data_IF_223736558727
#
_entry.id   IF_223736558727
#
_cell.length_a   1.000
_cell.length_b   1.000
_cell.length_c   1.000
_cell.angle_alpha   90.00
_cell.angle_beta   90.00
_cell.angle_gamma   90.00
#
_symmetry.space_group_name_H-M   'P 1'
#
loop_
_entity.id
_entity.type
_entity.pdbx_description
1 polymer ?
#
# COMPACT_ATOMS: atom_id res chain seq x y z
N UNK A 1 21.87 -12.80 4.02
CA UNK A 1 20.40 -12.38 3.81
C UNK A 1 20.74 -11.18 2.39
N UNK A 2 20.48 -10.93 1.39
CA UNK A 2 20.44 -9.92 0.63
C UNK A 2 19.85 -8.95 1.34
N UNK A 3 20.01 -7.37 0.98
CA UNK A 3 19.14 -6.53 1.51
C UNK A 3 18.15 -5.91 0.63
N UNK A 4 16.99 -5.70 0.65
CA UNK A 4 16.01 -5.36 -0.44
C UNK A 4 16.33 -3.96 -0.76
N UNK A 5 16.43 -3.33 -1.65
CA UNK A 5 15.74 -2.01 -1.94
C UNK A 5 14.68 -1.39 -2.01
N UNK A 6 14.32 -0.19 -1.75
CA UNK A 6 13.53 0.48 -1.57
C UNK A 6 12.28 0.27 -2.50
N UNK A 7 12.52 -0.01 -4.04
CA UNK A 7 11.38 0.01 -5.00
C UNK A 7 11.73 -1.85 -5.14
N UNK A 8 12.32 -2.68 -4.99
CA UNK A 8 11.64 -3.66 -4.30
C UNK A 8 10.69 -3.72 -2.99
N UNK A 9 11.14 -3.21 -2.12
CA UNK A 9 10.26 -3.43 -1.39
C UNK A 9 8.90 -2.80 -1.35
N UNK A 10 8.54 -1.31 -2.50
CA UNK A 10 7.38 -0.91 -2.37
C UNK A 10 6.92 -1.60 -3.68
N UNK A 11 7.44 -2.65 -4.44
CA UNK A 11 7.11 -3.69 -5.82
C UNK A 11 6.12 -5.18 -4.67
N UNK A 12 6.79 -5.18 -4.03
CA UNK A 12 6.22 -6.14 -2.79
C UNK A 12 5.14 -5.80 -2.18
N UNK A 13 4.99 -4.42 -1.54
CA UNK A 13 3.77 -3.84 -0.87
C UNK A 13 3.07 -3.81 -2.03
N UNK A 14 3.15 -3.71 -3.23
CA UNK A 14 1.87 -3.58 -4.06
C UNK A 14 1.19 -4.70 -4.60
N UNK A 15 1.92 -5.92 -4.15
CA UNK A 15 1.64 -7.06 -4.27
C UNK A 15 0.90 -7.74 -3.13
N UNK A 16 1.02 -7.64 -1.90
CA UNK A 16 0.57 -7.47 -0.89
C UNK A 16 -0.75 -6.44 -0.87
N UNK A 17 -1.10 -5.46 -1.42
CA UNK A 17 -1.77 -4.68 -1.80
C UNK A 17 -2.75 -5.09 -2.20
N UNK A 18 -2.23 -6.04 -3.60
CA UNK A 18 -3.44 -6.57 -4.49
C UNK A 18 -4.62 -7.59 -3.82
N UNK A 19 -3.43 -8.55 -2.73
CA UNK A 19 -4.09 -9.68 -1.70
C UNK A 19 -4.73 -9.17 -0.90
N UNK A 20 -4.48 -8.15 -0.73
CA UNK A 20 -5.40 -7.29 0.32
C UNK A 20 -7.24 -6.78 -0.38
N UNK A 21 -7.04 -6.16 -1.28
CA UNK A 21 -7.70 -5.76 -1.95
C UNK A 21 -8.88 -6.65 -2.25
N UNK A 22 -8.14 -7.64 -2.81
CA UNK A 22 -8.89 -9.23 -3.73
C UNK A 22 -9.78 -9.90 -2.20
N UNK A 23 -9.33 -9.50 -1.19
CA UNK A 23 -9.93 -10.25 0.42
C UNK A 23 -11.10 -9.50 0.89
N UNK A 24 -10.48 -8.18 0.70
CA UNK A 24 -11.85 -6.99 1.31
C UNK A 24 -12.93 -7.16 0.11
N UNK A 25 -12.66 -7.21 -0.88
CA UNK A 25 -13.62 -7.13 -2.12
C UNK A 25 -14.42 -8.57 -1.85
N UNK A 26 -13.89 -9.30 -1.56
CA UNK A 26 -14.39 -10.81 -1.48
C UNK A 26 -15.29 -10.86 0.01
N UNK A 27 -15.04 -10.34 0.70
CA UNK A 27 -15.61 -10.48 2.10
C UNK A 27 -16.75 -8.71 2.31
N UNK A 28 -16.40 -7.89 1.40
CA UNK A 28 -17.37 -7.04 1.63
C UNK A 28 -16.65 -6.00 2.28
N UNK A 29 -16.08 -5.87 2.77
CA UNK A 29 -14.99 -5.00 3.88
C UNK A 29 -14.40 -3.88 3.16
N UNK A 30 -14.57 -2.63 3.61
CA UNK A 30 -14.72 -1.60 2.92
C UNK A 30 -12.94 -0.93 4.05
N UNK A 31 -12.20 -0.47 3.05
CA UNK A 31 -10.81 -0.18 3.49
C UNK A 31 -10.80 1.10 2.47
N UNK A 32 -9.55 2.15 3.42
CA UNK A 32 -8.95 3.15 2.20
C UNK A 32 -7.25 3.58 2.55
N UNK A 33 -7.03 3.92 1.44
CA UNK A 33 -5.57 4.67 2.15
C UNK A 33 -5.09 5.84 3.30
N UNK A 34 -4.37 5.36 3.92
CA UNK A 34 -4.48 6.75 4.66
C UNK A 34 -2.95 7.04 4.86
N UNK A 35 -2.45 8.29 5.35
CA UNK A 35 -1.39 8.97 5.74
C UNK A 35 -0.60 9.38 4.52
N UNK A 36 0.75 8.82 4.82
CA UNK A 36 1.44 8.90 3.64
C UNK A 36 1.26 8.26 2.30
N UNK A 37 0.61 7.07 2.26
CA UNK A 37 0.62 6.50 0.93
C UNK A 37 -0.85 6.49 0.27
N UNK A 38 -1.99 7.63 1.08
CA UNK A 38 -3.13 8.33 0.85
C UNK A 38 -2.48 9.38 0.18
N UNK A 39 -1.87 10.24 0.46
CA UNK A 39 -0.59 11.73 0.14
C UNK A 39 0.09 11.23 -1.03
N UNK A 40 0.94 10.18 -0.83
CA UNK A 40 1.84 9.92 -2.32
C UNK A 40 0.66 9.51 -3.49
N UNK A 41 -0.39 8.46 -3.42
CA UNK A 41 -1.55 8.34 -4.46
C UNK A 41 -1.86 9.82 -4.94
N UNK A 42 -2.38 10.30 -4.15
CA UNK A 42 -2.57 11.53 -4.59
C UNK A 42 -1.62 12.85 -5.54
N UNK A 43 -0.55 12.96 -4.95
CA UNK A 43 -0.06 13.84 -5.26
C UNK A 43 1.22 13.16 -6.65
N UNK A 44 1.55 12.28 -6.37
CA UNK A 44 2.12 11.26 -7.03
C UNK A 44 2.31 10.37 -8.14
N UNK A 45 0.88 10.19 -7.86
CA UNK A 45 0.62 8.79 -9.03
C UNK A 45 1.30 7.62 -8.18
N UNK A 46 1.31 7.40 -6.86
CA UNK A 46 1.86 6.10 -6.50
C UNK A 46 3.03 6.39 -4.83
N UNK A 47 3.33 5.79 -4.41
CA UNK A 47 4.50 6.07 -3.34
C UNK A 47 5.01 7.47 -3.42
N UNK A 48 5.38 8.03 -2.11
CA UNK A 48 6.45 9.23 -2.16
C UNK A 48 7.87 8.14 -2.31
N UNK A 49 8.67 9.39 -2.66
CA UNK A 49 10.15 8.71 -3.64
C UNK A 49 10.44 7.97 -2.51
N UNK A 50 10.64 8.85 -1.34
CA UNK A 50 11.54 7.88 -0.02
C UNK A 50 10.66 7.22 0.99
N UNK A 51 9.52 6.98 0.76
CA UNK A 51 8.06 6.14 1.49
C UNK A 51 8.97 4.46 1.48
N UNK A 52 8.47 3.42 2.56
CA UNK A 52 9.35 2.30 2.59
C UNK A 52 8.03 1.75 2.61
N UNK A 53 6.82 2.28 3.60
CA UNK A 53 5.65 1.25 3.39
C UNK A 53 4.82 2.34 2.84
N UNK A 54 3.51 1.19 3.16
CA UNK A 54 1.83 1.10 2.66
C UNK A 54 0.76 1.41 4.19
N UNK A 55 0.15 1.95 4.11
CA UNK A 55 -0.97 2.52 5.39
C UNK A 55 -2.19 2.38 4.66
N UNK A 56 -3.12 1.30 5.40
CA UNK A 56 -4.46 1.28 5.05
C UNK A 56 -4.94 1.50 6.45
N UNK A 57 -6.48 2.01 6.66
CA UNK A 57 -6.96 2.19 7.54
C UNK A 57 -8.60 1.42 7.10
N UNK A 58 -9.49 0.60 8.20
CA UNK A 58 -10.77 0.17 8.22
C UNK A 58 -11.50 1.48 9.00
N UNK A 59 -13.11 1.10 8.91
CA UNK A 59 -14.13 1.22 9.57
C UNK A 59 -14.10 0.16 10.75
N UNK A 60 -14.49 0.48 11.49
CA UNK A 60 -14.69 -0.62 12.75
C UNK A 60 -16.44 -0.86 12.57
#
# INVERSE_FOLDING_TARGET
MERLTIDDMKSIELEIADEIDRMCRAHGVGYFLAYGSLLGAARHGGFIPWDDDMDIAMLR
#
